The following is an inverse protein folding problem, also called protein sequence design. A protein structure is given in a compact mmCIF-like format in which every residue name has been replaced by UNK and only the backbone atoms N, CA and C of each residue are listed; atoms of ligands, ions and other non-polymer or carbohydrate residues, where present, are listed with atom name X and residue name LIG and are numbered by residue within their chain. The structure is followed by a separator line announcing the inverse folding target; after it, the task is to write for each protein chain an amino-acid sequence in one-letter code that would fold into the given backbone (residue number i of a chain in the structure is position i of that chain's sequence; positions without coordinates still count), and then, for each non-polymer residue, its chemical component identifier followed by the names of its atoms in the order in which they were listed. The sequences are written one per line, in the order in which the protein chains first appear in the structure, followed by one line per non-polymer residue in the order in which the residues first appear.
data_IF_011818701328
#
_entry.id   IF_011818701328
#
_cell.length_a   1.000
_cell.length_b   1.000
_cell.length_c   1.000
_cell.angle_alpha   90.00
_cell.angle_beta   90.00
_cell.angle_gamma   90.00
#
_symmetry.space_group_name_H-M   'P 1'
#
loop_
_entity.id
_entity.type
_entity.pdbx_description
1 polymer ?
#
# COMPACT_ATOMS: atom_id res chain seq x y z
N UNK A 1 -2.03 6.71 39.24
CA UNK A 1 -2.18 5.27 38.80
C UNK A 1 -3.52 4.60 37.72
N UNK A 2 -3.98 5.36 36.92
CA UNK A 2 -5.30 5.03 36.21
C UNK A 2 -5.30 3.31 35.87
N UNK A 3 -6.15 2.41 36.52
CA UNK A 3 -6.16 1.09 36.22
C UNK A 3 -6.78 1.29 35.13
N UNK A 4 -6.39 1.52 33.90
CA UNK A 4 -7.09 1.35 32.39
C UNK A 4 -7.31 -0.25 32.48
N UNK A 5 -8.81 -0.87 32.87
CA UNK A 5 -9.49 -1.92 32.83
C UNK A 5 -9.01 -2.44 31.38
N UNK A 6 -8.93 -3.28 30.75
CA UNK A 6 -8.48 -3.83 29.54
C UNK A 6 -9.76 -3.90 28.98
N UNK A 7 -10.26 -2.40 28.37
CA UNK A 7 -11.94 -2.59 27.95
C UNK A 7 -11.56 -2.99 25.87
N UNK A 8 -11.85 -4.11 25.63
CA UNK A 8 -11.67 -4.50 24.37
C UNK A 8 -12.19 -3.44 23.44
N UNK A 9 -11.07 -2.48 22.43
CA UNK A 9 -11.44 -1.64 21.86
C UNK A 9 -11.80 -1.89 20.23
N UNK A 10 -11.46 -3.35 20.21
CA UNK A 10 -11.68 -3.67 18.85
C UNK A 10 -12.85 -3.92 18.23
N UNK A 11 -14.47 -3.88 19.19
CA UNK A 11 -15.54 -3.21 18.67
C UNK A 11 -16.17 -2.28 19.49
N UNK A 12 -15.53 -1.24 19.73
CA UNK A 12 -16.17 -0.19 20.71
C UNK A 12 -17.37 0.60 19.98
N UNK A 13 -16.74 0.74 18.49
CA UNK A 13 -17.42 1.75 17.80
C UNK A 13 -18.76 0.61 16.52
N UNK A 14 -18.78 -0.39 17.02
CA UNK A 14 -19.77 -1.52 16.36
C UNK A 14 -20.88 -0.80 17.06
N UNK A 15 -22.36 -0.78 16.35
CA UNK A 15 -23.60 -0.51 17.36
C UNK A 15 -24.07 -1.35 17.91
N UNK A 16 -24.36 -1.65 19.48
CA UNK A 16 -24.52 -2.25 20.20
C UNK A 16 -25.53 -3.36 19.97
N UNK A 17 -26.94 -3.00 19.20
CA UNK A 17 -27.56 -4.04 18.76
C UNK A 17 -27.59 -4.56 17.77
N UNK A 18 -26.12 -4.77 16.90
CA UNK A 18 -25.62 -4.69 15.58
C UNK A 18 -25.57 -6.51 15.87
N UNK A 19 -26.51 -7.61 15.11
CA UNK A 19 -26.21 -9.05 15.56
C UNK A 19 -24.90 -9.80 15.32
N UNK A 20 -24.64 -10.98 16.26
CA UNK A 20 -23.82 -11.22 15.55
C UNK A 20 -23.91 -12.49 14.88
N UNK A 21 -22.94 -13.36 14.12
CA UNK A 21 -23.10 -14.35 13.23
C UNK A 21 -23.85 -15.45 13.88
N UNK A 22 -23.75 -15.55 15.06
CA UNK A 22 -24.21 -16.92 16.00
C UNK A 22 -25.73 -16.64 15.22
N UNK A 23 -26.11 -15.49 15.62
CA UNK A 23 -27.93 -15.30 15.83
C UNK A 23 -28.32 -14.73 14.38
N UNK A 24 -26.97 -14.35 13.32
CA UNK A 24 -27.43 -14.61 11.66
C UNK A 24 -27.86 -15.94 11.40
N UNK A 25 -27.36 -16.98 11.87
CA UNK A 25 -27.11 -18.49 12.14
C UNK A 25 -28.60 -18.97 12.49
N UNK A 26 -29.18 -18.62 13.72
CA UNK A 26 -30.56 -18.92 13.97
C UNK A 26 -31.24 -18.72 13.39
N UNK A 27 -31.41 -17.43 12.78
CA UNK A 27 -31.96 -16.61 12.00
C UNK A 27 -32.29 -17.53 10.54
N UNK A 28 -31.26 -17.25 10.22
CA UNK A 28 -31.17 -18.79 8.52
C UNK A 28 -31.92 -19.99 8.79
N UNK A 29 -31.76 -20.62 9.81
CA UNK A 29 -32.30 -21.83 10.43
C UNK A 29 -33.58 -22.07 10.85
N UNK A 30 -34.37 -20.71 11.14
CA UNK A 30 -35.94 -20.50 11.21
C UNK A 30 -36.52 -20.41 9.74
N UNK A 31 -35.50 -19.23 9.16
CA UNK A 31 -36.19 -19.14 7.42
C UNK A 31 -36.71 -20.40 6.79
N UNK A 32 -37.89 -20.31 6.17
CA UNK A 32 -38.41 -21.11 5.59
C UNK A 32 -38.44 -21.10 3.77
N UNK A 33 -37.99 -19.54 3.68
CA UNK A 33 -38.03 -19.11 2.19
C UNK A 33 -37.00 -20.05 1.17
N UNK A 34 -35.84 -20.28 2.02
CA UNK A 34 -34.73 -20.53 0.95
C UNK A 34 -34.74 -21.90 1.81
N UNK A 35 -33.99 -22.61 0.04
CA UNK A 35 -33.74 -24.26 0.40
C UNK A 35 -33.06 -25.05 1.29
N UNK A 36 -33.10 -25.76 1.70
CA UNK A 36 -32.24 -26.57 2.90
C UNK A 36 -30.93 -26.28 2.10
N UNK A 37 -30.52 -26.62 1.22
CA UNK A 37 -29.11 -26.51 0.81
C UNK A 37 -28.84 -25.72 0.87
N UNK A 38 -29.24 -23.89 0.63
CA UNK A 38 -28.95 -22.92 0.49
C UNK A 38 -28.90 -22.36 1.92
N UNK A 39 -29.56 -22.83 3.11
CA UNK A 39 -29.54 -22.13 4.24
C UNK A 39 -28.45 -22.88 4.53
N UNK A 40 -27.86 -24.09 4.09
CA UNK A 40 -26.63 -25.30 4.61
C UNK A 40 -25.38 -24.15 4.21
N UNK A 41 -25.42 -23.82 3.08
CA UNK A 41 -24.14 -22.91 2.49
C UNK A 41 -24.12 -21.67 2.78
N UNK A 42 -25.11 -20.98 3.45
CA UNK A 42 -24.66 -19.57 4.57
C UNK A 42 -24.38 -19.69 5.33
N UNK A 43 -24.98 -20.65 6.18
CA UNK A 43 -24.14 -20.78 7.91
C UNK A 43 -23.00 -21.04 8.10
N UNK A 44 -22.70 -22.31 6.58
CA UNK A 44 -21.27 -22.57 6.51
C UNK A 44 -20.14 -21.39 5.95
N UNK A 45 -21.13 -20.26 5.05
CA UNK A 45 -19.67 -19.53 5.04
C UNK A 45 -19.81 -18.48 6.06
N UNK A 46 -20.84 -18.19 6.53
CA UNK A 46 -20.43 -17.57 8.05
C UNK A 46 -19.78 -18.10 9.44
N UNK A 47 -19.96 -19.40 9.29
CA UNK A 47 -18.62 -20.24 10.27
C UNK A 47 -17.03 -20.26 9.52
N UNK A 48 -17.00 -20.27 8.62
CA UNK A 48 -15.57 -20.33 7.70
C UNK A 48 -15.31 -19.02 7.82
N UNK A 49 -16.02 -18.24 7.92
CA UNK A 49 -15.19 -16.78 8.39
C UNK A 49 -14.74 -16.66 9.73
N UNK A 50 -15.74 -16.88 10.65
CA UNK A 50 -15.32 -16.56 12.23
C UNK A 50 -14.22 -17.58 12.16
N UNK A 51 -14.18 -18.68 12.25
CA UNK A 51 -12.78 -19.73 11.96
C UNK A 51 -11.55 -18.88 11.71
N UNK A 52 -12.11 -18.29 10.51
CA UNK A 52 -10.53 -17.93 9.71
C UNK A 52 -10.38 -16.13 10.57
N UNK A 53 -11.17 -16.10 11.16
CA UNK A 53 -10.64 -14.62 12.22
C UNK A 53 -10.35 -15.36 13.50
N UNK A 54 -10.63 -16.43 13.87
CA UNK A 54 -9.83 -16.74 15.07
C UNK A 54 -11.19 -16.72 16.03
N UNK A 55 -11.46 -17.00 15.64
CA UNK A 55 -13.20 -16.23 17.07
C UNK A 55 -14.51 -17.66 16.50
N UNK A 56 -15.14 -17.14 17.70
CA UNK A 56 -16.55 -18.44 17.60
C UNK A 56 -17.85 -16.99 16.59
N UNK A 57 -18.60 -17.91 16.09
CA UNK A 57 -19.67 -17.00 15.74
C UNK A 57 -20.83 -15.92 16.37
N UNK A 58 -20.58 -16.18 17.71
CA UNK A 58 -21.37 -15.40 18.46
C UNK A 58 -20.33 -14.34 18.87
N UNK A 59 -18.74 -14.47 18.69
CA UNK A 59 -17.95 -13.07 18.80
C UNK A 59 -17.95 -12.31 17.72
N UNK A 60 -18.07 -12.28 16.32
CA UNK A 60 -18.32 -12.27 15.27
C UNK A 60 -19.24 -10.88 14.79
N UNK A 61 -19.15 -9.83 14.98
CA UNK A 61 -20.73 -8.69 14.87
C UNK A 61 -20.80 -8.99 13.15
N UNK A 62 -22.09 -8.98 12.96
CA UNK A 62 -22.44 -8.97 11.67
C UNK A 62 -22.29 -7.23 11.11
N UNK A 63 -21.31 -6.63 11.31
CA UNK A 63 -21.13 -5.29 10.47
C UNK A 63 -19.93 -5.47 9.53
N UNK A 64 -20.37 -4.66 8.04
CA UNK A 64 -19.30 -5.01 6.89
C UNK A 64 -18.41 -4.18 7.55
N UNK A 65 -18.43 -2.54 8.10
CA UNK A 65 -17.44 -2.14 8.61
C UNK A 65 -16.00 -2.80 9.21
N UNK A 66 -16.66 -3.77 10.27
CA UNK A 66 -16.01 -4.15 10.98
C UNK A 66 -15.05 -5.00 10.61
N UNK A 67 -16.25 -5.99 9.59
CA UNK A 67 -15.52 -7.51 9.00
C UNK A 67 -14.47 -6.67 7.92
N UNK A 68 -14.24 -5.85 7.15
CA UNK A 68 -14.31 -5.72 5.92
C UNK A 68 -12.90 -5.38 6.24
N UNK A 69 -11.55 -4.82 7.19
CA UNK A 69 -10.61 -4.44 7.29
C UNK A 69 -9.91 -5.88 7.87
N UNK A 70 -10.99 -6.73 8.52
CA UNK A 70 -10.20 -8.23 9.50
C UNK A 70 -9.83 -9.21 8.02
N UNK A 71 -11.00 -9.26 7.42
CA UNK A 71 -11.02 -9.89 6.17
C UNK A 71 -10.14 -10.27 4.99
N UNK A 72 -9.51 -8.36 4.92
CA UNK A 72 -9.02 -7.97 4.16
C UNK A 72 -7.47 -8.69 4.72
N UNK A 73 -7.04 -8.79 5.83
CA UNK A 73 -5.50 -8.90 5.98
C UNK A 73 -5.15 -10.77 5.69
N UNK A 74 -6.51 -11.35 6.09
CA UNK A 74 -6.30 -12.53 5.58
C UNK A 74 -5.92 -13.48 4.23
N UNK A 75 -5.00 -13.74 4.35
CA UNK A 75 -4.36 -14.82 3.34
C UNK A 75 -4.61 -15.94 3.13
N UNK A 76 -5.44 -16.40 2.64
CA UNK A 76 -6.37 -17.83 2.08
C UNK A 76 -5.40 -18.73 2.81
N UNK A 77 -4.04 -18.57 1.72
CA UNK A 77 -2.89 -19.86 1.73
C UNK A 77 -2.33 -20.27 3.57
N UNK A 78 -2.49 -19.07 4.27
CA UNK A 78 -2.46 -18.91 5.82
C UNK A 78 -3.53 -20.12 6.39
N UNK A 79 -4.99 -20.14 6.40
CA UNK A 79 -5.74 -20.41 6.84
C UNK A 79 -5.77 -22.36 6.00
N UNK A 80 -4.72 -22.53 5.33
CA UNK A 80 -4.96 -23.63 4.39
C UNK A 80 -6.05 -23.90 3.38
N UNK A 81 -6.52 -22.75 2.79
CA UNK A 81 -7.57 -23.03 1.90
C UNK A 81 -7.28 -22.50 0.35
N UNK A 82 -7.60 -22.69 -0.58
CA UNK A 82 -7.57 -21.88 -1.62
C UNK A 82 -8.28 -20.89 -2.09
N UNK A 83 -7.80 -19.92 -2.67
CA UNK A 83 -8.37 -18.61 -2.54
C UNK A 83 -10.05 -18.63 -3.48
N UNK A 84 -10.18 -19.53 -3.96
CA UNK A 84 -11.36 -20.14 -4.39
C UNK A 84 -12.33 -20.33 -3.26
N UNK A 85 -12.01 -21.12 -2.55
CA UNK A 85 -12.59 -21.53 -1.37
C UNK A 85 -12.67 -20.33 -0.46
N UNK A 86 -12.12 -19.70 -0.38
CA UNK A 86 -12.68 -18.37 0.78
C UNK A 86 -13.33 -17.37 -0.13
N UNK A 87 -12.98 -16.78 -1.68
CA UNK A 87 -13.80 -16.22 -1.95
C UNK A 87 -15.25 -16.88 -1.51
N UNK A 88 -15.73 -18.21 -2.04
CA UNK A 88 -16.97 -18.61 -2.12
C UNK A 88 -17.50 -18.62 -0.49
N UNK A 89 -16.29 -18.94 0.91
CA UNK A 89 -16.69 -18.78 1.99
C UNK A 89 -17.32 -16.92 1.98
N UNK A 90 -16.85 -16.17 1.68
CA UNK A 90 -17.05 -14.73 2.12
C UNK A 90 -18.50 -14.53 1.21
N UNK A 91 -18.59 -14.86 0.30
CA UNK A 91 -19.50 -14.66 -0.89
C UNK A 91 -21.26 -15.47 -0.21
N UNK A 92 -20.72 -16.51 0.12
CA UNK A 92 -21.66 -17.09 1.63
C UNK A 92 -22.09 -16.39 2.31
N UNK A 93 -21.19 -15.82 3.33
CA UNK A 93 -21.21 -14.79 4.55
C UNK A 93 -22.07 -13.79 4.02
N UNK A 94 -21.20 -12.92 3.40
CA UNK A 94 -22.33 -12.05 2.54
C UNK A 94 -23.82 -12.13 2.46
N UNK A 95 -23.68 -13.29 1.65
CA UNK A 95 -25.20 -13.79 1.61
C UNK A 95 -26.00 -13.83 2.24
N UNK A 96 -25.43 -14.33 3.74
CA UNK A 96 -26.45 -14.69 4.41
C UNK A 96 -26.63 -13.31 5.34
N UNK A 97 -25.97 -12.11 5.25
CA UNK A 97 -25.94 -11.16 5.70
C UNK A 97 -27.20 -10.49 5.20
N UNK A 98 -27.32 -10.71 3.62
CA UNK A 98 -28.29 -9.75 2.78
C UNK A 98 -29.54 -10.54 3.27
N UNK A 99 -29.40 -12.36 3.58
CA UNK A 99 -31.22 -13.05 3.56
C UNK A 99 -31.63 -12.19 5.13
N UNK A 100 -30.94 -11.65 5.86
CA UNK A 100 -31.09 -11.35 7.70
C UNK A 100 -31.18 -9.82 7.27
N UNK A 101 -31.52 -9.42 6.00
CA UNK A 101 -31.55 -7.67 6.07
C UNK A 101 -30.09 -6.65 6.46
N UNK A 102 -29.28 -7.51 6.66
CA UNK A 102 -28.13 -6.49 7.14
C UNK A 102 -27.32 -6.13 6.45
N UNK A 103 -27.54 -6.45 4.91
CA UNK A 103 -26.84 -6.14 3.41
C UNK A 103 -27.68 -6.30 2.68
N UNK A 104 -26.98 -4.92 1.93
CA UNK A 104 -28.11 -4.94 0.57
C UNK A 104 -27.89 -5.87 -0.23
N UNK A 105 -28.78 -6.74 -1.14
CA UNK A 105 -28.65 -7.57 -2.29
C UNK A 105 -28.15 -6.85 -3.67
N UNK A 106 -26.82 -7.53 -4.14
CA UNK A 106 -26.35 -6.50 -5.74
C UNK A 106 -27.51 -7.14 -6.47
N UNK A 107 -27.26 -6.28 -7.75
CA UNK A 107 -28.28 -6.13 -8.47
C UNK A 107 -27.65 -6.05 -9.75
N UNK A 108 -27.23 -6.76 -10.49
CA UNK A 108 -26.40 -7.25 -11.63
C UNK A 108 -26.78 -7.49 -12.94
N UNK A 109 -27.84 -7.36 -13.40
CA UNK A 109 -29.01 -8.16 -14.17
C UNK A 109 -28.94 -7.08 -14.97
N UNK A 110 -28.63 -7.06 -16.67
CA UNK A 110 -28.65 -5.69 -17.29
C UNK A 110 -30.04 -5.17 -17.74
N UNK A 111 -31.15 -5.93 -17.67
CA UNK A 111 -32.37 -5.70 -17.41
C UNK A 111 -32.92 -4.57 -16.56
N UNK A 112 -32.13 -4.71 -15.43
CA UNK A 112 -32.07 -3.51 -14.45
C UNK A 112 -31.58 -2.55 -14.41
N UNK A 113 -30.92 -2.17 -15.71
CA UNK A 113 -30.51 -0.94 -15.81
C UNK A 113 -31.38 0.64 -16.68
N UNK A 114 -31.34 1.27 -16.31
CA UNK A 114 -32.34 2.49 -16.88
C UNK A 114 -31.93 2.86 -18.29
N UNK A 115 -32.42 2.80 -20.00
CA UNK A 115 -32.14 2.64 -21.10
C UNK A 115 -31.38 3.44 -21.10
N UNK A 116 -31.18 4.51 -20.80
CA UNK A 116 -29.35 5.70 -21.03
C UNK A 116 -28.60 4.06 -20.23
N UNK A 117 -28.05 3.81 -19.35
CA UNK A 117 -27.32 2.97 -19.16
C UNK A 117 -27.29 1.71 -19.72
N UNK A 118 -28.45 1.08 -20.21
CA UNK A 118 -28.47 -0.19 -20.87
C UNK A 118 -27.59 -0.37 -22.20
N UNK A 119 -28.05 1.01 -22.84
CA UNK A 119 -27.50 1.25 -24.12
C UNK A 119 -25.69 1.33 -24.16
N UNK A 120 -25.32 1.88 -22.80
CA UNK A 120 -24.13 1.90 -22.98
C UNK A 120 -23.19 0.94 -22.28
N UNK A 121 -23.54 0.07 -21.43
CA UNK A 121 -23.87 -1.51 -21.05
C UNK A 121 -23.67 -2.32 -22.49
N UNK A 122 -24.19 -2.41 -23.55
CA UNK A 122 -24.24 -3.21 -24.32
C UNK A 122 -23.23 -2.84 -25.29
N UNK A 123 -22.67 -1.69 -25.36
CA UNK A 123 -21.39 -1.41 -25.89
C UNK A 123 -20.25 -1.96 -25.26
N UNK A 124 -20.20 -1.51 -24.09
CA UNK A 124 -19.21 -2.19 -23.75
C UNK A 124 -18.90 -3.64 -23.84
N UNK A 125 -20.25 -4.58 -23.37
CA UNK A 125 -20.35 -5.77 -23.93
C UNK A 125 -19.74 -6.23 -25.03
N UNK A 126 -20.42 -5.72 -26.06
CA UNK A 126 -19.70 -5.46 -27.57
C UNK A 126 -18.58 -5.70 -27.68
N UNK A 127 -17.75 -4.72 -27.36
CA UNK A 127 -16.02 -4.50 -26.83
C UNK A 127 -15.53 -5.97 -26.48
N UNK A 128 -15.75 -6.66 -25.95
CA UNK A 128 -15.13 -7.71 -25.09
C UNK A 128 -14.20 -7.84 -24.47
N UNK A 129 -13.54 -6.72 -24.29
CA UNK A 129 -12.52 -5.75 -23.38
C UNK A 129 -13.18 -6.11 -21.82
N UNK A 130 -11.87 -7.50 -21.85
CA UNK A 130 -12.05 -7.87 -20.37
C UNK A 130 -11.50 -6.76 -19.32
N UNK A 131 -10.98 -6.09 -19.18
CA UNK A 131 -10.08 -4.99 -18.11
C UNK A 131 -11.78 -3.91 -17.95
N UNK A 132 -12.59 -3.65 -18.90
CA UNK A 132 -13.57 -2.87 -19.33
C UNK A 132 -14.67 -3.41 -18.15
N UNK A 133 -14.93 -5.26 -18.90
CA UNK A 133 -16.26 -5.76 -17.98
C UNK A 133 -15.54 -6.08 -16.68
N UNK A 134 -14.35 -6.26 -16.08
CA UNK A 134 -14.11 -6.52 -14.78
C UNK A 134 -14.46 -5.28 -13.88
N UNK A 135 -14.06 -4.27 -14.54
CA UNK A 135 -14.13 -2.93 -13.65
C UNK A 135 -15.43 -2.06 -13.49
N UNK A 136 -16.16 -2.12 -14.25
CA UNK A 136 -16.86 -1.06 -14.34
C UNK A 136 -18.53 -1.37 -14.16
N UNK A 137 -18.92 -2.92 -14.41
CA UNK A 137 -20.22 -3.14 -13.80
C UNK A 137 -20.57 -3.01 -12.38
N UNK A 138 -19.59 -2.98 -11.14
CA UNK A 138 -20.24 -2.37 -10.12
C UNK A 138 -20.46 -0.93 -10.07
N UNK A 139 -19.61 -0.50 -10.74
CA UNK A 139 -19.63 1.27 -10.85
C UNK A 139 -21.06 1.43 -11.42
N UNK A 140 -21.46 1.10 -12.86
CA UNK A 140 -22.54 1.40 -13.77
C UNK A 140 -23.30 1.14 -12.88
N UNK A 141 -24.03 0.61 -12.21
CA UNK A 141 -24.92 -0.49 -11.11
C UNK A 141 -24.89 0.34 -10.20
N UNK A 142 -24.40 1.00 -9.75
CA UNK A 142 -24.38 1.72 -8.51
C UNK A 142 -24.73 3.17 -8.88
N UNK A 143 -24.43 3.90 -10.01
CA UNK A 143 -24.57 5.34 -10.15
C UNK A 143 -26.60 4.94 -10.96
N UNK A 144 -26.88 3.82 -11.65
CA UNK A 144 -27.86 3.91 -12.53
C UNK A 144 -29.19 3.84 -10.67
N UNK A 145 -28.52 3.17 -9.75
CA UNK A 145 -29.52 2.90 -8.97
C UNK A 145 -29.94 4.47 -8.06
N UNK A 146 -28.76 4.92 -7.98
CA UNK A 146 -28.73 6.69 -7.50
C UNK A 146 -29.65 7.28 -8.19
N UNK A 147 -30.03 6.74 -9.44
CA UNK A 147 -30.50 7.58 -9.98
C UNK A 147 -29.39 8.59 -11.42
N UNK A 148 -28.33 8.70 -11.22
CA UNK A 148 -27.48 8.91 -11.88
C UNK A 148 -27.25 9.08 -13.37
N UNK A 149 -27.52 10.10 -14.52
CA UNK A 149 -27.43 9.40 -15.73
C UNK A 149 -25.65 9.60 -16.35
N UNK A 150 -25.68 8.73 -17.22
CA UNK A 150 -24.44 8.60 -17.89
C UNK A 150 -23.33 9.90 -18.29
N UNK A 151 -23.62 11.35 -18.29
CA UNK A 151 -23.53 12.41 -18.58
C UNK A 151 -23.25 13.24 -17.13
N UNK A 152 -23.73 12.88 -16.13
CA UNK A 152 -23.86 13.63 -14.94
C UNK A 152 -22.38 13.04 -13.78
N UNK A 153 -21.95 12.41 -14.17
CA UNK A 153 -21.16 11.47 -13.27
C UNK A 153 -19.95 12.03 -13.31
N UNK A 154 -19.59 12.73 -12.13
CA UNK A 154 -18.40 13.44 -11.31
C UNK A 154 -17.55 12.63 -9.87
N UNK A 155 -16.65 13.33 -9.78
CA UNK A 155 -16.16 12.95 -8.54
C UNK A 155 -16.94 12.62 -7.39
N UNK A 156 -17.87 13.41 -7.15
CA UNK A 156 -18.43 13.22 -6.04
C UNK A 156 -18.93 12.17 -6.00
N UNK A 157 -19.84 11.59 -7.03
CA UNK A 157 -20.15 10.31 -7.10
C UNK A 157 -19.47 9.09 -6.88
N UNK A 158 -18.31 9.34 -7.44
CA UNK A 158 -16.92 8.35 -7.10
C UNK A 158 -16.72 7.97 -6.00
N UNK A 159 -16.56 9.43 -4.78
CA UNK A 159 -16.63 9.19 -3.56
C UNK A 159 -17.99 8.65 -2.91
N UNK A 160 -19.49 8.99 -3.61
CA UNK A 160 -20.25 8.10 -2.89
C UNK A 160 -20.28 6.57 -3.20
N UNK A 161 -19.68 6.11 -4.21
CA UNK A 161 -19.10 4.75 -4.48
C UNK A 161 -18.69 4.38 -3.27
N UNK A 162 -17.39 4.85 -3.13
CA UNK A 162 -16.64 4.45 -2.22
C UNK A 162 -17.07 4.53 -0.14
N UNK A 163 -17.60 4.84 -0.37
CA UNK A 163 -18.60 4.99 0.90
C UNK A 163 -19.59 3.83 0.92
N UNK A 164 -20.06 3.44 -0.18
CA UNK A 164 -21.35 2.75 -0.40
C UNK A 164 -20.39 1.32 -0.31
N UNK A 165 -19.03 1.11 -0.88
CA UNK A 165 -18.20 -0.04 -1.06
C UNK A 165 -18.10 0.24 0.80
N UNK A 166 -16.98 0.65 0.96
CA UNK A 166 -17.25 0.38 2.68
C UNK A 166 -17.96 0.12 3.82
N UNK A 167 -19.54 0.49 3.62
CA UNK A 167 -20.94 0.44 4.18
C UNK A 167 -21.37 -0.98 3.97
N UNK A 168 -21.23 -1.26 3.09
CA UNK A 168 -21.70 -2.61 2.13
C UNK A 168 -21.27 -3.71 1.86
N UNK A 169 -19.93 -3.59 2.19
CA UNK A 169 -18.80 -5.12 1.71
C UNK A 169 -17.73 -5.67 2.80
N UNK A 170 -17.55 -7.08 2.88
CA UNK A 170 -17.24 -7.47 3.90
C UNK A 170 -15.54 -8.12 4.34
N UNK A 171 -15.05 -8.51 2.42
CA UNK A 171 -13.91 -8.53 2.65
C UNK A 171 -12.85 -7.98 1.40
N UNK A 172 -13.20 -6.84 0.44
CA UNK A 172 -12.68 -6.25 -0.89
C UNK A 172 -11.76 -5.06 0.25
N UNK A 173 -10.74 -4.57 -0.19
CA UNK A 173 -10.38 -3.70 0.10
C UNK A 173 -11.45 -2.24 -0.74
N UNK A 174 -12.12 -1.53 -0.38
CA UNK A 174 -12.68 -0.41 -0.95
C UNK A 174 -12.26 0.18 -1.93
N UNK A 175 -10.76 0.81 -1.72
CA UNK A 175 -9.82 1.98 -2.17
C UNK A 175 -9.21 1.16 -3.72
N UNK A 176 -8.94 -0.43 -3.66
CA UNK A 176 -8.90 -1.12 -4.95
C UNK A 176 -10.40 -0.86 -5.54
N UNK A 177 -11.01 -1.46 -4.86
CA UNK A 177 -12.71 -1.19 -5.89
C UNK A 177 -13.12 0.12 -6.60
N UNK A 178 -12.68 1.07 -5.74
CA UNK A 178 -13.17 2.47 -5.99
C UNK A 178 -11.78 2.88 -6.67
N UNK A 179 -10.96 2.50 -6.78
CA UNK A 179 -9.51 3.02 -8.08
C UNK A 179 -10.22 2.18 -9.40
N UNK A 180 -10.36 1.12 -9.30
CA UNK A 180 -11.21 0.34 -10.44
C UNK A 180 -12.02 0.37 -11.29
N UNK A 181 -12.90 1.12 -10.75
CA UNK A 181 -13.71 1.90 -10.89
C UNK A 181 -13.98 2.95 -12.12
N UNK A 182 -12.86 4.11 -11.28
CA UNK A 182 -12.50 5.32 -12.17
C UNK A 182 -11.61 5.17 -13.13
N UNK A 183 -10.68 4.19 -12.96
CA UNK A 183 -9.68 3.49 -13.99
C UNK A 183 -10.51 3.41 -15.13
N UNK A 184 -11.73 1.96 -15.20
CA UNK A 184 -12.72 1.44 -15.74
C UNK A 184 -13.40 2.74 -16.61
N UNK A 185 -13.71 3.63 -15.98
CA UNK A 185 -14.39 4.97 -16.22
C UNK A 185 -13.82 5.81 -17.33
N UNK A 186 -12.34 6.11 -17.14
CA UNK A 186 -11.61 6.91 -18.10
C UNK A 186 -11.05 5.87 -19.03
N UNK A 187 -10.84 4.92 -18.89
CA UNK A 187 -10.46 3.72 -19.96
C UNK A 187 -11.87 3.60 -20.85
N UNK A 188 -13.17 3.61 -20.87
CA UNK A 188 -14.23 3.30 -21.48
C UNK A 188 -14.16 4.98 -22.42
N UNK A 189 -14.08 5.76 -21.90
CA UNK A 189 -13.76 7.16 -22.53
C UNK A 189 -12.78 7.06 -23.38
N UNK A 190 -11.33 6.53 -23.14
CA UNK A 190 -10.29 6.86 -23.97
C UNK A 190 -11.05 5.66 -25.44
N UNK A 191 -11.64 4.32 -25.47
CA UNK A 191 -11.69 3.66 -26.20
C UNK A 191 -13.35 3.49 -26.61
N UNK A 192 -14.37 4.22 -25.98
CA UNK A 192 -16.03 3.34 -26.93
C UNK A 192 -15.91 5.00 -26.97
N UNK A 193 -16.83 5.48 -28.46
CA UNK A 193 -17.01 6.27 -28.93
C UNK A 193 -18.17 6.94 -28.01
N UNK A 194 -18.98 6.21 -27.29
CA UNK A 194 -20.08 6.36 -27.33
C UNK A 194 -20.16 6.60 -25.59
N UNK A 195 -18.96 6.29 -24.89
CA UNK A 195 -19.13 6.10 -24.14
C UNK A 195 -18.94 7.78 -23.11
N UNK A 196 -19.21 8.25 -22.11
CA UNK A 196 -19.30 9.90 -21.72
C UNK A 196 -17.56 10.54 -21.66
N UNK A 197 -17.69 11.36 -22.20
CA UNK A 197 -15.74 12.08 -22.13
C UNK A 197 -15.34 12.61 -20.95
N UNK A 198 -16.66 13.19 -19.62
CA UNK A 198 -16.36 13.19 -18.58
C UNK A 198 -14.91 12.50 -17.68
N UNK A 199 -13.72 12.75 -17.66
CA UNK A 199 -12.83 12.56 -17.03
C UNK A 199 -12.94 12.14 -15.48
N UNK A 200 -12.37 11.10 -14.71
CA UNK A 200 -12.74 11.08 -13.22
C UNK A 200 -11.33 11.18 -12.59
N UNK A 201 -11.11 12.35 -11.86
CA UNK A 201 -9.60 11.64 -11.00
C UNK A 201 -9.34 10.87 -10.17
N UNK A 202 -8.10 10.80 -10.41
CA UNK A 202 -7.55 8.96 -9.55
C UNK A 202 -6.70 9.92 -8.56
N UNK A 203 -6.91 9.94 -7.57
CA UNK A 203 -5.87 10.78 -6.33
C UNK A 203 -4.75 9.62 -6.42
N UNK A 204 -3.71 10.40 -6.78
CA UNK A 204 -2.06 9.48 -6.51
C UNK A 204 -2.06 9.11 -5.26
N UNK A 205 -1.53 8.07 -5.04
CA UNK A 205 -0.98 7.18 -4.40
C UNK A 205 0.52 8.07 -3.52
N UNK A 206 0.83 9.00 -4.37
CA UNK A 206 2.61 9.60 -4.25
C UNK A 206 2.21 10.95 -3.69
N UNK A 207 2.18 11.45 -2.14
CA UNK A 207 2.46 12.49 -1.49
C UNK A 207 3.61 12.49 -2.13
N UNK A 208 4.08 12.77 -3.16
CA UNK A 208 5.35 13.68 -3.82
C UNK A 208 6.10 15.16 -3.25
N UNK A 209 6.40 14.75 -1.86
CA UNK A 209 7.28 15.67 -1.23
C UNK A 209 8.55 16.48 -1.84
N UNK A 210 9.17 15.89 -2.68
CA UNK A 210 10.24 16.08 -3.82
C UNK A 210 9.35 17.14 -4.94
N UNK A 211 9.74 18.29 -4.96
CA UNK A 211 9.72 19.18 -6.20
C UNK A 211 10.27 18.47 -7.53
N UNK A 212 10.09 18.83 -8.75
CA UNK A 212 10.03 18.55 -9.48
C UNK A 212 11.75 19.67 -9.95
N UNK A 213 12.93 19.23 -10.36
CA UNK A 213 14.23 19.67 -10.90
C UNK A 213 14.21 21.01 -11.46
N UNK A 214 13.00 21.09 -12.20
CA UNK A 214 12.85 22.18 -12.67
C UNK A 214 12.46 23.66 -12.02
N UNK A 215 11.89 23.44 -10.33
CA UNK A 215 11.23 24.15 -9.18
C UNK A 215 12.29 24.88 -8.21
N UNK A 216 13.98 24.05 -8.21
CA UNK A 216 14.46 24.57 -7.75
C UNK A 216 15.52 25.87 -8.09
N UNK A 217 16.74 26.62 -7.66
CA UNK A 217 17.09 27.39 -8.03
C UNK A 217 18.73 26.38 -8.80
N UNK A 218 18.72 26.77 -9.90
CA UNK A 218 19.60 26.01 -10.86
C UNK A 218 21.29 25.96 -9.80
N UNK A 219 21.61 27.47 -9.60
CA UNK A 219 22.65 27.33 -9.00
C UNK A 219 22.63 26.62 -7.32
N UNK A 220 21.79 25.97 -6.78
CA UNK A 220 21.72 25.21 -5.74
C UNK A 220 21.74 24.18 -6.12
N UNK A 221 21.20 23.23 -7.23
CA UNK A 221 20.97 22.01 -8.07
C UNK A 221 22.96 21.87 -7.76
N UNK A 222 23.44 23.03 -9.42
CA UNK A 222 25.04 23.00 -9.19
C UNK A 222 26.02 22.54 -8.08
N UNK A 223 25.34 23.24 -6.72
CA UNK A 223 26.26 23.42 -5.86
C UNK A 223 25.99 22.12 -5.12
N UNK A 224 24.97 21.49 -5.24
CA UNK A 224 24.80 20.28 -4.47
C UNK A 224 25.81 18.66 -5.48
N UNK A 225 25.13 18.97 -7.14
CA UNK A 225 26.57 18.39 -7.78
C UNK A 225 27.73 18.58 -7.63
N UNK A 226 28.45 19.77 -7.14
CA UNK A 226 29.59 19.76 -7.40
C UNK A 226 30.20 19.19 -5.67
N UNK A 227 29.46 19.29 -4.78
CA UNK A 227 29.45 18.80 -3.15
C UNK A 227 29.47 17.44 -3.31
N UNK A 228 28.82 16.53 -4.14
CA UNK A 228 28.63 15.13 -4.36
C UNK A 228 29.64 14.61 -5.26
N UNK A 229 30.32 15.23 -6.58
CA UNK A 229 31.77 15.39 -7.02
C UNK A 229 32.58 14.74 -6.20
N UNK A 230 32.75 15.74 -5.31
CA UNK A 230 33.84 15.76 -4.52
C UNK A 230 33.51 14.76 -3.56
N UNK A 231 32.92 14.07 -3.30
CA UNK A 231 32.84 13.02 -2.02
C UNK A 231 32.82 11.95 -2.78
N UNK A 232 32.90 11.64 -4.14
CA UNK A 232 32.67 10.81 -5.15
C UNK A 232 34.07 10.47 -5.44
N UNK A 233 34.61 11.82 -5.97
CA UNK A 233 36.90 11.72 -6.01
C UNK A 233 37.04 12.60 -5.14
N UNK A 234 37.29 12.60 -3.95
CA UNK A 234 37.68 13.69 -2.96
C UNK A 234 39.54 13.57 -3.69
N UNK A 235 39.82 15.49 -3.92
CA UNK A 235 41.21 15.24 -4.21
C UNK A 235 42.13 15.11 -3.09
N UNK A 236 43.45 14.09 -2.86
CA UNK A 236 44.22 14.10 -2.05
C UNK A 236 45.21 15.45 -1.92
N UNK A 237 45.15 16.26 -2.40
CA UNK A 237 45.91 17.24 -2.26
C UNK A 237 45.52 18.30 -1.91
N UNK A 238 43.99 18.40 -1.71
CA UNK A 238 43.27 19.57 -1.07
C UNK A 238 43.52 19.91 0.33
N UNK A 239 43.66 21.20 0.55
CA UNK A 239 44.29 21.81 1.78
C UNK A 239 42.86 21.34 2.56
N UNK A 240 42.08 21.41 2.51
CA UNK A 240 40.75 21.78 3.35
C UNK A 240 40.52 19.88 3.84
N UNK A 241 39.61 19.89 5.00
CA UNK A 241 39.04 18.50 5.30
C UNK A 241 39.32 17.25 4.56
N UNK A 242 39.82 16.21 4.46
CA UNK A 242 40.08 15.26 4.10
C UNK A 242 39.06 14.69 4.32
N UNK A 243 38.35 14.09 3.06
CA UNK A 243 36.92 13.65 2.49
C UNK A 243 36.82 12.10 2.09
N UNK A 244 36.05 11.18 2.80
CA UNK A 244 35.96 9.73 2.62
C UNK A 244 35.36 10.07 1.37
N UNK A 245 35.74 9.11 0.53
CA UNK A 245 35.02 8.79 -0.84
C UNK A 245 33.76 7.58 -0.48
N UNK A 246 32.82 8.28 -1.66
CA UNK A 246 31.52 7.83 -1.38
C UNK A 246 31.20 6.69 -2.69
N UNK A 247 30.15 5.86 -2.75
CA UNK A 247 30.13 5.26 -3.59
C UNK A 247 28.82 5.76 -4.55
N UNK A 248 28.56 5.45 -6.15
CA UNK A 248 27.92 6.40 -6.68
C UNK A 248 26.09 6.70 -6.32
N UNK A 249 25.96 4.88 -5.31
CA UNK A 249 24.50 5.01 -5.14
C UNK A 249 24.35 5.29 -3.84
N UNK A 250 25.68 5.60 -3.27
CA UNK A 250 25.43 6.72 -2.12
C UNK A 250 25.42 8.15 -2.24
N UNK A 251 26.12 8.57 -3.58
CA UNK A 251 25.69 9.58 -3.72
C UNK A 251 24.77 10.36 -4.42
N UNK A 252 23.93 9.12 -5.28
CA UNK A 252 22.62 9.33 -5.33
C UNK A 252 21.60 9.40 -4.10
N UNK A 253 21.69 8.81 -3.05
CA UNK A 253 21.20 8.34 -1.97
C UNK A 253 20.89 10.26 -1.80
N UNK A 254 22.58 10.91 -1.13
CA UNK A 254 22.74 12.10 -0.63
C UNK A 254 21.55 12.71 -1.40
N UNK A 255 22.00 12.87 -2.77
CA UNK A 255 21.03 13.94 -3.62
C UNK A 255 20.11 14.02 -3.35
N UNK A 256 18.80 12.89 -3.38
CA UNK A 256 17.99 12.60 -3.39
C UNK A 256 17.49 13.24 -2.38
N UNK A 257 18.08 13.13 -1.11
CA UNK A 257 17.93 13.85 0.42
C UNK A 257 18.09 15.03 0.49
N UNK A 258 18.85 15.53 0.21
CA UNK A 258 18.98 16.78 0.04
C UNK A 258 18.08 17.62 -1.24
N UNK A 259 17.76 17.19 -2.00
CA UNK A 259 16.31 17.95 -2.76
C UNK A 259 15.12 17.84 -2.31
N UNK A 260 15.01 16.75 -1.54
CA UNK A 260 14.03 16.32 -0.87
C UNK A 260 13.50 16.90 0.14
N UNK A 261 14.50 17.10 1.11
CA UNK A 261 14.63 18.39 1.89
C UNK A 261 14.76 19.72 1.78
N UNK A 262 15.09 19.93 0.43
CA UNK A 262 14.97 21.40 0.42
C UNK A 262 13.58 21.95 -0.53
N UNK A 263 12.93 20.61 -0.59
CA UNK A 263 11.59 20.73 -0.66
C UNK A 263 10.42 20.91 0.66
N UNK A 264 10.99 20.07 1.44
CA UNK A 264 10.37 20.42 2.79
C UNK A 264 10.65 21.50 3.48
N UNK A 265 11.70 22.19 3.60
CA UNK A 265 11.97 23.65 3.09
C UNK A 265 11.15 24.66 2.55
N UNK A 266 11.14 24.92 1.26
CA UNK A 266 10.04 25.39 0.61
C UNK A 266 8.65 25.12 1.08
N UNK A 267 7.95 23.72 1.23
CA UNK A 267 7.20 23.73 1.65
C UNK A 267 6.57 24.27 2.94
N UNK A 268 7.70 24.73 4.13
CA UNK A 268 7.42 25.43 5.11
C UNK A 268 7.29 26.96 5.11
N UNK A 269 7.20 27.35 3.70
CA UNK A 269 7.06 28.55 3.34
C UNK A 269 8.28 29.71 3.05
N UNK A 270 9.34 28.73 2.83
CA UNK A 270 10.36 29.67 1.79
C UNK A 270 11.01 29.40 0.41
N UNK A 271 10.58 30.39 -0.13
CA UNK A 271 10.82 30.56 -1.71
C UNK A 271 12.11 29.97 -2.04
N UNK A 272 11.81 28.90 -3.44
CA UNK A 272 12.64 28.19 -3.86
C UNK A 272 13.88 29.06 -4.74
N UNK A 273 13.77 30.78 -4.65
CA UNK A 273 14.66 30.92 -5.20
C UNK A 273 15.76 31.71 -4.12
N UNK A 274 14.99 31.66 -3.06
CA UNK A 274 16.27 31.65 -1.70
C UNK A 274 16.88 30.65 -1.22
N UNK A 275 16.51 29.75 -2.00
CA UNK A 275 17.68 28.50 -1.57
C UNK A 275 18.84 28.33 -2.77
N UNK A 276 19.38 29.52 -2.69
CA UNK A 276 20.48 29.26 -3.85
C UNK A 276 21.53 28.62 -3.56
N UNK A 277 22.04 28.27 -2.55
CA UNK A 277 23.27 27.05 -2.06
C UNK A 277 23.05 25.80 -1.14
N UNK A 278 24.17 25.08 -1.09
CA UNK A 278 24.16 24.67 0.59
C UNK A 278 24.00 24.84 1.34
N UNK A 279 25.78 26.05 1.52
CA UNK A 279 25.43 27.00 2.68
C UNK A 279 24.09 27.21 2.93
N UNK A 280 23.55 27.99 2.14
CA UNK A 280 22.14 28.57 2.44
C UNK A 280 21.09 27.62 2.89
N UNK A 281 21.02 26.88 2.19
CA UNK A 281 19.79 25.21 3.01
C UNK A 281 20.40 25.71 4.08
N UNK A 282 21.81 25.33 4.71
CA UNK A 282 22.21 24.77 6.16
C UNK A 282 22.09 25.75 7.08
N UNK A 283 21.96 26.47 6.77
CA UNK A 283 21.80 27.75 7.86
C UNK A 283 20.33 27.30 8.83
N UNK A 284 20.57 27.75 10.25
CA UNK A 284 20.01 27.00 10.81
C UNK A 284 18.48 27.39 11.33
N UNK A 285 18.33 28.51 10.52
CA UNK A 285 16.88 29.00 10.45
C UNK A 285 16.31 28.16 9.29
N UNK A 286 16.29 27.83 7.93
CA UNK A 286 16.03 26.83 7.07
C UNK A 286 15.99 25.36 7.64
N UNK A 287 17.11 25.08 8.35
CA UNK A 287 17.00 23.73 8.47
C UNK A 287 16.38 23.57 9.69
N UNK A 288 15.72 24.30 10.53
CA UNK A 288 14.80 23.93 11.64
C UNK A 288 13.15 24.13 10.81
N UNK A 289 13.00 24.78 9.83
CA UNK A 289 11.85 25.05 9.08
C UNK A 289 11.41 23.63 8.23
N UNK A 290 12.74 22.83 7.82
CA UNK A 290 12.63 21.41 6.81
C UNK A 290 12.63 20.63 8.26
N UNK A 291 12.70 20.36 9.22
CA UNK A 291 12.93 19.72 10.33
C UNK A 291 11.54 19.38 10.83
N UNK A 292 10.93 20.59 10.93
CA UNK A 292 9.69 20.99 11.66
C UNK A 292 8.77 20.10 10.77
N UNK A 293 8.46 20.75 9.26
CA UNK A 293 7.53 20.59 8.81
C UNK A 293 7.84 18.81 8.44
N UNK A 294 9.21 18.08 8.26
CA UNK A 294 8.95 17.05 7.92
C UNK A 294 8.13 16.32 9.54
N UNK A 295 8.75 16.76 10.78
CA UNK A 295 7.85 16.23 12.01
C UNK A 295 6.33 15.87 11.45
N UNK A 296 5.62 17.21 12.01
CA UNK A 296 4.33 17.62 11.54
C UNK A 296 3.51 16.61 10.36
N UNK A 297 4.18 16.08 9.64
CA UNK A 297 3.58 15.23 8.38
C UNK A 297 3.67 14.17 8.96
N UNK A 298 4.63 13.61 9.77
CA UNK A 298 5.11 12.36 10.92
C UNK A 298 4.15 12.19 12.12
N UNK A 299 3.25 13.26 12.56
CA UNK A 299 2.20 13.56 13.47
C UNK A 299 3.35 14.01 14.42
N UNK A 300 3.85 14.54 14.58
CA UNK A 300 4.93 15.00 15.61
C UNK A 300 6.24 13.98 16.16
N UNK A 301 5.86 12.80 15.44
CA UNK A 301 7.11 11.78 15.76
C UNK A 301 8.07 11.73 15.27
N UNK A 302 9.16 11.58 15.45
CA UNK A 302 10.59 11.63 14.35
C UNK A 302 10.31 9.80 13.98
N UNK A 303 11.28 9.80 13.26
CA UNK A 303 11.71 8.92 12.30
C UNK A 303 12.72 8.77 11.79
N UNK A 304 13.66 7.16 11.36
CA UNK A 304 14.74 7.23 10.86
C UNK A 304 15.12 7.79 10.22
N UNK A 305 14.16 8.47 8.70
CA UNK A 305 14.21 9.25 7.80
C UNK A 305 15.27 10.46 8.47
N UNK A 306 13.99 10.89 9.02
CA UNK A 306 14.70 12.44 10.19
C UNK A 306 15.94 12.88 10.57
N UNK A 307 16.37 11.20 11.19
CA UNK A 307 17.46 10.90 11.86
C UNK A 307 18.66 11.26 10.74
N UNK A 308 18.10 10.51 9.81
CA UNK A 308 19.84 10.13 8.69
C UNK A 308 19.47 11.58 7.93
N UNK A 309 18.88 12.54 7.86
CA UNK A 309 18.68 13.47 7.38
C UNK A 309 19.35 14.85 8.27
N UNK A 310 19.30 14.90 9.60
CA UNK A 310 19.50 15.64 10.08
C UNK A 310 21.32 15.61 10.01
N UNK A 311 21.41 13.75 10.68
CA UNK A 311 22.76 13.48 10.40
C UNK A 311 23.95 13.63 9.07
N UNK A 312 23.06 13.87 7.99
CA UNK A 312 23.31 13.90 7.13
C UNK A 312 23.80 15.42 6.65
N UNK A 313 22.39 16.31 6.98
CA UNK A 313 22.88 18.07 7.15
C UNK A 313 24.25 18.25 7.82
N UNK A 314 24.46 17.87 9.24
CA UNK A 314 25.79 18.38 10.06
C UNK A 314 26.81 18.02 9.15
N UNK A 315 26.98 16.55 8.72
CA UNK A 315 28.35 15.95 7.68
C UNK A 315 28.61 16.99 6.92
N UNK A 316 27.64 17.69 6.39
CA UNK A 316 28.09 18.33 5.33
C UNK A 316 28.56 20.12 5.61
N UNK A 317 27.16 20.06 6.43
CA UNK A 317 28.17 21.74 7.48
C UNK A 317 29.14 21.54 7.41
N UNK A 318 29.58 20.39 8.46
CA UNK A 318 31.19 20.35 9.21
C UNK A 318 31.91 19.78 8.06
N UNK A 319 31.31 19.41 6.63
CA UNK A 319 32.92 19.36 5.16
C UNK A 319 33.07 20.65 4.35
N UNK A 320 31.92 21.06 4.49
CA UNK A 320 32.12 22.62 3.56
C UNK A 320 32.25 23.60 4.82
N UNK A 321 33.11 23.68 6.42
CA UNK A 321 33.83 24.07 7.07
C UNK A 321 32.45 25.30 7.83
N UNK A 322 31.20 25.22 7.75
CA UNK A 322 30.38 26.02 8.11
C UNK A 322 30.75 26.69 9.76
N UNK A 323 30.21 27.63 10.47
CA UNK A 323 30.62 27.94 11.70
C UNK A 323 29.98 27.49 12.76
N UNK A 324 31.19 27.50 13.89
CA UNK A 324 31.12 26.59 14.84
C UNK A 324 29.60 26.48 15.31
N UNK A 325 29.08 27.51 15.52
CA UNK A 325 27.66 28.21 15.46
C UNK A 325 26.72 27.06 15.19
N UNK A 326 26.50 27.26 13.85
CA UNK A 326 25.79 26.61 12.87
C UNK A 326 26.01 25.17 13.21
N UNK A 327 27.03 24.55 12.83
CA UNK A 327 27.76 22.73 13.24
C UNK A 327 26.61 22.90 14.74
N UNK A 328 27.06 23.57 15.73
CA UNK A 328 26.72 23.43 17.37
C UNK A 328 25.37 23.02 17.75
N UNK A 329 24.20 23.81 16.69
CA UNK A 329 22.81 23.92 16.33
C UNK A 329 22.23 22.78 15.63
N UNK A 330 23.26 22.18 14.58
CA UNK A 330 22.71 20.92 13.84
C UNK A 330 23.28 20.18 14.68
N UNK A 331 24.33 19.97 15.06
CA UNK A 331 24.82 18.76 16.48
C UNK A 331 23.25 18.30 17.26
N UNK A 332 22.84 19.83 18.24
CA UNK A 332 21.91 19.26 18.62
C UNK A 332 20.66 18.78 18.25
N UNK A 333 20.36 19.43 17.09
CA UNK A 333 18.80 19.23 15.91
C UNK A 333 19.38 17.52 15.82
N UNK A 334 20.33 17.02 15.30
CA UNK A 334 20.67 15.53 15.28
C UNK A 334 20.53 14.69 16.51
N UNK A 335 20.79 15.17 17.88
CA UNK A 335 20.95 14.19 19.19
C UNK A 335 19.26 14.30 19.80
N UNK A 336 18.21 15.70 19.11
CA UNK A 336 17.39 15.23 20.09
C UNK A 336 16.11 14.56 18.61
N UNK A 337 16.63 14.47 17.63
CA UNK A 337 15.98 13.56 16.37
C UNK A 337 16.41 12.21 16.34
N UNK A 338 17.38 11.95 16.92
CA UNK A 338 17.78 10.62 17.01
C UNK A 338 16.94 9.58 17.86
N UNK A 339 16.52 8.57 16.83
CA UNK A 339 16.24 7.33 16.70
C UNK A 339 16.83 6.23 17.54
N UNK A 340 16.64 5.93 18.51
CA UNK A 340 17.53 4.80 19.07
C UNK A 340 16.46 3.80 19.10
N UNK A 341 17.13 2.76 17.73
CA UNK A 341 17.21 1.72 17.45
C UNK A 341 17.52 0.75 18.94
N UNK A 342 17.12 0.08 19.41
CA UNK A 342 18.31 -1.45 20.22
C UNK A 342 18.50 -2.30 19.66
N UNK A 343 19.23 -2.22 18.14
CA UNK A 343 19.37 -3.14 17.06
C UNK A 343 18.23 -4.14 17.02
N UNK A 344 18.55 -4.89 15.81
CA UNK A 344 17.33 -5.66 15.19
C UNK A 344 16.81 -5.23 14.08
N UNK A 345 15.42 -5.96 13.83
CA UNK A 345 14.25 -5.95 13.02
C UNK A 345 13.51 -5.09 13.55
N UNK A 346 12.63 -4.56 12.78
CA UNK A 346 11.76 -3.70 12.97
C UNK A 346 10.14 -4.47 13.10
N UNK A 347 9.35 -3.83 13.91
CA UNK A 347 8.50 -4.95 14.44
C UNK A 347 7.72 -4.90 13.05
N UNK A 348 7.63 -4.48 12.30
CA UNK A 348 6.65 -4.89 11.15
C UNK A 348 7.65 -6.04 10.20
N UNK A 349 8.78 -5.72 10.52
CA UNK A 349 9.53 -6.92 9.59
C UNK A 349 9.59 -8.19 10.62
N UNK A 350 9.68 -8.24 11.82
CA UNK A 350 9.85 -9.13 13.06
C UNK A 350 8.49 -9.83 13.04
N UNK A 351 7.06 -8.89 12.83
CA UNK A 351 5.80 -9.07 12.61
C UNK A 351 5.53 -10.49 11.52
N UNK A 352 5.89 -10.35 10.08
CA UNK A 352 6.60 -10.80 9.29
C UNK A 352 7.08 -11.82 9.13
N UNK A 353 7.86 -12.18 9.78
CA UNK A 353 8.92 -13.64 10.08
C UNK A 353 8.33 -14.37 11.00
N UNK A 354 7.33 -13.94 11.96
CA UNK A 354 6.60 -14.44 13.10
C UNK A 354 6.10 -16.39 13.03
N UNK A 355 5.63 -15.82 11.25
CA UNK A 355 4.59 -17.18 11.24
C UNK A 355 5.92 -18.53 10.73
N UNK A 356 7.25 -17.85 10.56
CA UNK A 356 7.89 -18.77 10.55
C UNK A 356 8.50 -19.74 11.53
N UNK A 357 7.77 -19.76 12.77
CA UNK A 357 7.65 -19.78 13.75
C UNK A 357 6.91 -21.43 14.04
N UNK A 358 5.98 -21.19 13.36
CA UNK A 358 5.42 -22.49 13.11
C UNK A 358 5.92 -23.46 12.23
N UNK A 359 6.58 -24.81 12.60
CA UNK A 359 7.35 -25.77 12.26
C UNK A 359 6.85 -25.93 10.25
N UNK A 360 5.78 -26.40 10.63
CA UNK A 360 5.06 -26.54 9.05
C UNK A 360 4.86 -25.52 8.05
N UNK A 361 4.86 -24.23 8.38
CA UNK A 361 5.32 -23.14 7.51
C UNK A 361 7.16 -22.79 7.37
N UNK A 362 7.62 -22.71 8.05
CA UNK A 362 9.04 -23.34 7.49
C UNK A 362 9.68 -23.94 6.75
N UNK A 363 9.01 -25.25 7.05
CA UNK A 363 8.73 -26.65 6.51
C UNK A 363 8.38 -26.57 4.94
N UNK A 364 7.58 -25.54 4.83
CA UNK A 364 6.76 -25.07 3.19
C UNK A 364 7.41 -24.28 2.23
N UNK A 365 8.30 -23.31 3.05
CA UNK A 365 9.22 -22.19 2.54
C UNK A 365 10.16 -23.00 2.41
N UNK A 366 11.06 -23.93 2.73
CA UNK A 366 12.38 -24.26 2.42
C UNK A 366 12.01 -25.23 1.23
N UNK A 367 11.01 -26.09 1.63
CA UNK A 367 10.83 -26.98 -0.11
C UNK A 367 9.92 -26.18 -1.05
N UNK A 368 9.71 -24.79 -1.18
CA UNK A 368 9.62 -24.09 -2.08
C UNK A 368 9.89 -24.19 -3.35
N UNK A 369 11.29 -24.33 -3.38
CA UNK A 369 12.14 -23.40 -4.62
C UNK A 369 11.68 -25.35 -5.43
N UNK A 370 12.23 -26.31 -5.18
CA UNK A 370 11.89 -28.04 -5.94
C UNK A 370 10.36 -28.01 -5.99
N UNK A 371 9.63 -27.71 -5.55
CA UNK A 371 7.76 -27.70 -5.17
C UNK A 371 7.71 -27.07 -6.52
N UNK A 372 8.18 -25.42 -6.85
CA UNK A 372 7.94 -24.99 -8.04
C UNK A 372 8.31 -24.93 -9.28
N UNK A 373 9.86 -25.62 -8.82
CA UNK A 373 10.33 -26.29 -10.24
C UNK A 373 10.06 -27.77 -10.70
N UNK A 374 9.15 -28.37 -10.07
CA UNK A 374 8.65 -29.29 -10.27
C UNK A 374 7.10 -29.07 -10.88
N UNK A 375 6.86 -27.89 -10.68
CA UNK A 375 5.59 -27.85 -11.46
C UNK A 375 5.74 -27.97 -13.57
N UNK A 376 4.47 -28.53 -13.84
CA UNK A 376 4.59 -28.65 -15.39
C UNK A 376 4.33 -27.05 -15.67
N UNK A 377 4.84 -26.82 -16.81
CA UNK A 377 5.06 -25.23 -17.51
C UNK A 377 3.40 -24.58 -18.19
N UNK A 378 2.65 -25.80 -18.11
CA UNK A 378 1.27 -25.91 -18.54
C UNK A 378 1.10 -24.77 -19.79
N UNK A 379 0.16 -24.07 -20.29
CA UNK A 379 -0.26 -23.23 -21.22
C UNK A 379 -0.13 -21.78 -21.23
N UNK A 380 0.71 -21.52 -19.83
CA UNK A 380 1.04 -20.05 -20.15
C UNK A 380 2.52 -20.18 -19.36
N UNK A 381 3.23 -20.62 -20.31
CA UNK A 381 4.71 -20.68 -19.74
C UNK A 381 5.46 -19.70 -19.27
N UNK A 382 5.15 -18.45 -19.98
CA UNK A 382 5.90 -17.14 -19.11
C UNK A 382 5.53 -17.16 -18.15
N UNK A 383 4.41 -17.10 -17.24
CA UNK A 383 4.67 -17.07 -15.60
C UNK A 383 4.90 -18.50 -15.08
N UNK A 384 5.08 -19.54 -15.88
CA UNK A 384 5.42 -20.75 -15.30
C UNK A 384 7.20 -20.46 -15.21
N UNK A 385 7.72 -19.61 -16.04
CA UNK A 385 9.02 -19.52 -16.30
C UNK A 385 9.48 -18.73 -15.03
N UNK A 386 8.82 -17.32 -15.13
CA UNK A 386 8.96 -16.25 -13.99
C UNK A 386 9.12 -16.93 -12.58
N UNK A 387 7.72 -18.05 -12.20
CA UNK A 387 7.83 -18.96 -11.07
C UNK A 387 9.11 -19.69 -10.57
N UNK A 388 9.91 -19.80 -11.82
CA UNK A 388 10.96 -21.22 -11.37
C UNK A 388 12.19 -19.70 -11.47
N UNK A 389 12.32 -18.61 -11.72
CA UNK A 389 12.90 -18.04 -11.31
C UNK A 389 13.01 -16.82 -10.01
N UNK A 390 11.54 -16.99 -9.56
CA UNK A 390 11.32 -16.58 -8.40
C UNK A 390 11.89 -17.91 -7.16
N UNK A 391 12.06 -19.43 -7.67
CA UNK A 391 12.34 -20.61 -7.16
C UNK A 391 13.18 -20.45 -6.70
N UNK A 392 14.10 -20.01 -7.71
CA UNK A 392 16.08 -20.16 -8.01
C UNK A 392 16.30 -19.02 -7.00
N UNK A 393 15.84 -18.15 -7.37
CA UNK A 393 16.13 -16.65 -6.09
C UNK A 393 15.90 -16.89 -4.74
N UNK A 394 15.03 -17.76 -4.33
CA UNK A 394 14.10 -18.16 -2.69
C UNK A 394 15.68 -18.73 -2.03
N UNK A 395 15.91 -19.94 -3.69
CA UNK A 395 16.95 -21.28 -3.17
C UNK A 395 17.89 -20.61 -2.83
N UNK A 396 18.67 -19.33 -3.87
CA UNK A 396 19.86 -18.77 -3.27
C UNK A 396 19.63 -17.98 -1.94
N UNK A 397 18.62 -17.02 -1.35
CA UNK A 397 18.57 -16.88 -0.19
C UNK A 397 18.43 -17.68 0.63
N UNK A 398 17.89 -18.54 0.84
CA UNK A 398 17.63 -19.47 1.57
C UNK A 398 19.19 -19.91 2.43
N UNK A 399 20.26 -20.34 1.06
CA UNK A 399 21.61 -20.47 1.65
C UNK A 399 22.50 -19.73 1.51
N UNK A 400 22.17 -18.39 0.85
CA UNK A 400 23.31 -16.87 0.72
C UNK A 400 22.15 -15.89 0.89
N UNK A 401 22.00 -14.94 2.15
CA UNK A 401 21.36 -14.26 1.98
C UNK A 401 21.69 -13.13 1.43
N UNK A 402 21.57 -12.75 0.21
CA UNK A 402 22.25 -12.08 -0.49
C UNK A 402 20.96 -10.42 -0.40
N UNK A 403 21.73 -9.26 -0.40
CA UNK A 403 20.90 -8.33 -0.58
C UNK A 403 20.58 -8.26 -1.98
N UNK A 404 18.86 -7.62 -1.85
CA UNK A 404 18.20 -8.13 -3.68
C UNK A 404 19.17 -6.98 -5.18
N UNK A 405 19.38 -5.97 -4.74
CA UNK A 405 20.26 -5.95 -6.09
C UNK A 405 21.27 -6.53 -5.99
N UNK A 406 21.91 -6.84 -5.45
CA UNK A 406 23.38 -8.35 -5.43
C UNK A 406 22.46 -9.35 -6.32
N UNK A 407 21.08 -10.16 -5.53
CA UNK A 407 20.96 -10.95 -6.16
C UNK A 407 20.03 -10.82 -7.93
N UNK A 408 19.60 -9.18 -8.04
CA UNK A 408 19.29 -8.98 -9.45
C UNK A 408 20.33 -9.15 -10.70
N UNK A 409 21.49 -8.86 -10.03
CA UNK A 409 23.16 -8.82 -10.88
C UNK A 409 23.53 -10.16 -10.80
N UNK A 410 23.12 -11.02 -10.26
CA UNK A 410 23.85 -12.31 -10.11
C UNK A 410 24.12 -12.85 -11.93
N UNK A 411 25.24 -12.86 -12.70
CA UNK A 411 25.36 -13.65 -13.60
C UNK A 411 25.71 -14.79 -13.68
N UNK A 412 25.50 -15.96 -14.12
CA UNK A 412 26.25 -17.74 -14.37
C UNK A 412 27.59 -17.36 -14.68
N UNK A 413 28.07 -17.07 -15.49
CA UNK A 413 29.22 -16.91 -15.62
C UNK A 413 29.43 -16.06 -15.52
N UNK A 414 30.23 -15.43 -14.57
CA UNK A 414 30.56 -14.31 -14.23
C UNK A 414 30.65 -14.30 -12.62
N UNK A 415 29.43 -14.89 -11.79
CA UNK A 415 29.38 -14.85 -10.18
C UNK A 415 29.42 -16.36 -9.40
N UNK A 416 29.14 -17.22 -10.18
CA UNK A 416 29.24 -18.63 -9.61
C UNK A 416 30.71 -19.50 -10.54
N UNK A 417 31.34 -19.64 -8.73
CA UNK A 417 32.24 -20.93 -9.62
C UNK A 417 31.55 -21.69 -9.90
N UNK A 418 31.67 -22.79 -11.02
CA UNK A 418 31.51 -23.57 -11.05
C UNK A 418 32.48 -24.67 -10.65
N UNK A 419 32.30 -25.73 -9.91
CA UNK A 419 32.97 -27.16 -9.79
C UNK A 419 33.71 -27.51 -10.37
#
# INVERSE_FOLDING_TARGET
MTEHSAISLDAIFVAPSTPSFAELMDQLGANSTLTVARRKDLISGLRRVAEALDRTPAQVPADPRWLQPRLARIAPAAIGVTRKTWQNAVSNARSAMVACGIATKRQRRPENLSPAWRSLWSVVQASKDKSLLSSLPRFVFFLDRIGIAPEDVNNDHALLFLEAVERNEISKNPEVAYRDAIMGWNRAGDRLPEWPRQRLDLPSRSKRVMLPETEYAADFIKDVDRYLEMRLRPDPLATGKSLRPIAASSAATYRFMLLRFASHVVGAGVAAEELSSLDVLLQPAHVERGLRHMLERNGGATRASISDTAGLLLTIATHLGLPEETVRILTQYKTRLAVHYPGGMTAKNRDRLRVLRNPDVLRRLLHLPEQVMARPLGQRRYKALRAREDAIAIGILLYCPLRVSNLSMLEIERHLQRP
#
